data_IF_372746858367
#
_entry.id   IF_372746858367
#
_cell.length_a   1.000
_cell.length_b   1.000
_cell.length_c   1.000
_cell.angle_alpha   90.00
_cell.angle_beta   90.00
_cell.angle_gamma   90.00
#
_symmetry.space_group_name_H-M   'P 1'
#
loop_
_entity.id
_entity.type
_entity.pdbx_description
1 polymer ?
#
# COMPACT_ATOMS: atom_id res chain seq x y z
N UNK A 1 8.83 -25.30 -4.86
CA UNK A 1 9.87 -24.13 -4.41
C UNK A 1 9.45 -23.71 -6.38
N UNK A 2 9.14 -22.33 -6.05
CA UNK A 2 9.44 -21.34 -7.39
C UNK A 2 9.62 -19.76 -6.33
N UNK A 3 10.53 -19.77 -6.84
CA UNK A 3 10.79 -18.07 -6.37
C UNK A 3 10.08 -16.89 -7.08
N UNK A 4 9.66 -16.41 -5.77
CA UNK A 4 8.75 -15.42 -6.33
C UNK A 4 8.92 -14.14 -6.81
N UNK A 5 10.80 -14.13 -6.94
CA UNK A 5 11.65 -12.65 -7.78
C UNK A 5 12.32 -13.74 -8.47
N UNK A 6 12.81 -13.07 -9.97
CA UNK A 6 13.78 -13.93 -10.32
C UNK A 6 14.89 -13.60 -9.91
N UNK A 7 15.84 -13.95 -8.96
CA UNK A 7 17.07 -13.14 -8.44
C UNK A 7 17.85 -12.39 -9.11
N UNK A 8 18.09 -12.71 -10.59
CA UNK A 8 18.60 -11.63 -11.46
C UNK A 8 17.39 -10.51 -11.72
N UNK A 9 17.65 -9.79 -10.51
CA UNK A 9 17.17 -8.45 -10.68
C UNK A 9 17.70 -7.63 -12.24
N UNK A 10 17.08 -7.61 -13.14
CA UNK A 10 17.80 -7.32 -14.39
C UNK A 10 17.55 -5.66 -14.74
N UNK A 11 16.45 -5.08 -13.54
CA UNK A 11 16.17 -3.97 -14.08
C UNK A 11 15.45 -3.23 -12.83
N UNK A 12 15.45 -1.56 -12.52
CA UNK A 12 15.01 -0.71 -11.83
C UNK A 12 13.29 -0.79 -11.64
N UNK A 13 12.43 -1.16 -10.93
CA UNK A 13 11.26 -1.29 -10.49
C UNK A 13 10.85 0.28 -11.21
N UNK A 14 9.95 0.25 -12.06
CA UNK A 14 9.11 1.89 -12.57
C UNK A 14 8.42 2.48 -11.34
N UNK A 15 8.33 3.92 -11.23
CA UNK A 15 6.90 4.21 -10.60
C UNK A 15 6.96 3.97 -8.85
N UNK A 16 8.31 3.74 -8.79
CA UNK A 16 7.95 3.59 -6.90
C UNK A 16 7.59 4.66 -6.39
N UNK A 17 6.98 5.85 -6.75
CA UNK A 17 6.87 6.85 -5.72
C UNK A 17 5.27 6.73 -5.79
N UNK A 18 4.75 5.54 -6.61
CA UNK A 18 2.93 5.46 -6.13
C UNK A 18 2.73 5.41 -5.02
N UNK A 19 3.42 4.07 -4.55
CA UNK A 19 3.50 3.82 -2.75
C UNK A 19 3.19 5.05 -2.07
N UNK A 20 4.47 5.62 -2.09
CA UNK A 20 4.69 7.25 -1.47
C UNK A 20 3.07 8.33 -1.56
N UNK A 21 2.68 8.38 -2.86
CA UNK A 21 2.03 9.53 -2.47
C UNK A 21 0.71 8.87 -1.75
N UNK A 22 0.21 7.49 -2.38
CA UNK A 22 -1.05 7.20 -1.33
C UNK A 22 -0.65 7.17 0.09
N UNK A 23 0.19 6.70 0.40
CA UNK A 23 0.62 6.60 1.59
C UNK A 23 0.67 7.90 2.69
N UNK A 24 1.52 9.06 2.08
CA UNK A 24 1.27 10.15 2.62
C UNK A 24 0.11 10.87 2.46
N UNK A 25 -1.04 10.39 1.41
CA UNK A 25 -2.10 11.11 1.62
C UNK A 25 -3.20 10.08 2.57
N UNK A 26 -2.97 8.78 2.74
CA UNK A 26 -3.94 7.87 3.80
C UNK A 26 -2.83 8.51 5.02
N UNK A 27 -2.17 8.65 5.49
CA UNK A 27 -1.66 9.62 6.62
C UNK A 27 -2.68 10.87 7.05
N UNK A 28 -2.51 12.06 5.54
CA UNK A 28 -2.99 12.76 6.06
C UNK A 28 -4.98 12.82 6.17
N UNK A 29 -5.20 12.15 5.75
CA UNK A 29 -6.53 11.48 5.81
C UNK A 29 -6.80 11.17 7.05
N UNK A 30 -6.02 9.99 7.69
CA UNK A 30 -6.10 9.77 8.94
C UNK A 30 -5.76 10.67 10.21
N UNK A 31 -5.28 11.45 10.06
CA UNK A 31 -5.49 12.70 11.11
C UNK A 31 -5.96 13.75 10.87
N UNK A 32 -6.97 13.50 9.40
CA UNK A 32 -8.55 14.56 9.59
C UNK A 32 -9.41 13.93 9.92
N UNK A 33 -9.32 12.98 9.93
CA UNK A 33 -10.45 12.28 10.88
C UNK A 33 -10.45 12.16 11.88
N UNK A 34 -9.55 12.36 13.11
CA UNK A 34 -9.00 12.88 14.27
C UNK A 34 -9.65 13.93 14.44
N UNK A 35 -9.21 15.31 13.98
CA UNK A 35 -9.62 16.25 13.69
C UNK A 35 -11.47 16.52 14.02
N UNK A 36 -12.02 15.27 12.69
CA UNK A 36 -13.48 15.49 12.86
C UNK A 36 -13.67 14.89 14.35
N UNK A 37 -12.99 13.51 14.81
CA UNK A 37 -13.32 13.33 16.03
C UNK A 37 -13.43 14.38 17.49
N UNK A 38 -12.65 15.23 17.22
CA UNK A 38 -12.61 16.00 18.64
C UNK A 38 -13.73 16.88 18.20
N UNK A 39 -14.12 17.43 17.11
CA UNK A 39 -15.20 17.94 16.48
C UNK A 39 -17.05 17.97 16.67
N UNK A 40 -16.67 16.11 17.14
CA UNK A 40 -17.94 15.76 17.21
C UNK A 40 -18.40 15.34 15.84
N UNK A 41 -18.16 15.84 14.67
CA UNK A 41 -18.18 15.71 13.41
C UNK A 41 -18.58 14.46 12.76
N UNK A 42 -19.97 14.05 11.90
CA UNK A 42 -19.25 12.57 11.18
C UNK A 42 -18.30 12.90 9.64
N UNK A 43 -17.64 12.06 9.58
CA UNK A 43 -16.45 11.90 8.30
C UNK A 43 -17.38 11.79 7.37
N UNK A 44 -17.02 12.50 6.22
CA UNK A 44 -17.61 12.65 4.68
C UNK A 44 -16.99 11.11 3.99
N UNK A 45 -17.79 10.47 3.31
CA UNK A 45 -17.21 9.03 2.63
C UNK A 45 -16.57 9.21 1.51
N UNK A 46 -16.44 10.65 1.12
CA UNK A 46 -16.12 11.49 -0.39
C UNK A 46 -14.30 10.83 0.23
N UNK A 47 -13.42 11.55 0.75
CA UNK A 47 -12.37 11.59 0.98
C UNK A 47 -11.65 10.12 1.03
N UNK A 48 -12.19 9.13 1.62
CA UNK A 48 -11.68 7.87 1.99
C UNK A 48 -12.41 7.24 0.62
N UNK A 49 -12.95 7.87 -0.47
CA UNK A 49 -13.42 7.05 -1.42
C UNK A 49 -12.12 7.39 -2.82
N UNK A 50 -12.20 8.82 -2.93
CA UNK A 50 -11.10 9.59 -3.82
C UNK A 50 -9.60 8.82 -3.32
N UNK A 51 -9.04 8.14 -2.07
CA UNK A 51 -7.58 7.76 -1.60
C UNK A 51 -8.02 6.62 -2.60
N UNK A 52 -9.17 5.52 -1.89
CA UNK A 52 -9.13 4.34 -2.49
C UNK A 52 -9.16 4.32 -4.54
N UNK A 53 -9.50 4.83 -4.75
CA UNK A 53 -9.34 5.64 -6.51
C UNK A 53 -7.81 5.94 -6.83
N UNK A 54 -7.36 6.80 -5.93
CA UNK A 54 -5.99 7.08 -6.23
C UNK A 54 -4.68 6.10 -6.26
N UNK A 55 -5.09 5.01 -5.22
CA UNK A 55 -4.36 4.14 -4.70
C UNK A 55 -4.77 3.04 -5.42
N UNK A 56 -6.20 2.87 -6.18
CA UNK A 56 -6.37 1.23 -7.11
C UNK A 56 -5.89 1.34 -8.17
N UNK A 57 -5.41 2.76 -8.93
CA UNK A 57 -5.76 3.19 -10.02
C UNK A 57 -3.65 2.87 -9.95
N UNK A 58 -3.26 3.42 -8.85
CA UNK A 58 -1.35 3.54 -8.46
C UNK A 58 -1.23 2.26 -8.33
N UNK A 59 -2.01 1.34 -8.14
CA UNK A 59 -1.76 0.10 -8.01
C UNK A 59 -1.67 -0.99 -9.33
N UNK A 60 -2.53 -0.63 -9.65
CA UNK A 60 -2.63 -1.12 -11.13
C UNK A 60 -2.11 -0.56 -11.95
N UNK A 61 -1.72 0.66 -12.33
CA UNK A 61 -0.56 0.95 -13.05
C UNK A 61 0.86 0.42 -12.64
N UNK A 62 1.13 0.01 -11.38
CA UNK A 62 2.38 -0.54 -10.93
C UNK A 62 2.60 -1.75 -11.48
N UNK A 63 1.51 -2.46 -11.02
CA UNK A 63 1.43 -3.67 -11.79
C UNK A 63 1.32 -4.22 -13.15
N UNK A 64 1.27 -3.40 -13.82
CA UNK A 64 0.78 -3.35 -15.27
C UNK A 64 2.41 -2.98 -15.82
N UNK A 65 3.00 -2.15 -14.99
CA UNK A 65 4.73 -1.48 -15.71
C UNK A 65 5.58 -2.29 -15.53
N UNK A 66 5.60 -3.30 -14.08
CA UNK A 66 6.20 -3.63 -13.40
C UNK A 66 6.29 -5.43 -13.68
N UNK A 67 5.17 -5.94 -14.62
CA UNK A 67 4.24 -7.18 -14.89
C UNK A 67 5.40 -8.59 -15.25
N UNK A 68 6.76 -8.00 -15.95
CA UNK A 68 8.14 -8.97 -16.12
C UNK A 68 8.84 -9.50 -15.24
N UNK A 69 8.53 -7.99 -14.08
CA UNK A 69 9.68 -7.98 -12.27
C UNK A 69 9.01 -8.74 -11.67
N UNK A 70 7.55 -8.43 -11.52
CA UNK A 70 7.14 -9.26 -9.95
C UNK A 70 6.14 -10.10 -10.08
N UNK A 71 6.47 -11.66 -9.61
CA UNK A 71 5.76 -12.70 -9.94
C UNK A 71 3.90 -12.82 -9.04
N UNK A 72 2.99 -13.05 -10.02
CA UNK A 72 1.88 -12.81 -9.15
C UNK A 72 1.41 -11.94 -9.54
N UNK A 73 2.01 -10.78 -10.59
CA UNK A 73 1.50 -9.44 -11.11
C UNK A 73 -0.20 -9.46 -11.25
N UNK A 74 -0.72 -10.65 -11.82
CA UNK A 74 -2.05 -10.38 -11.88
C UNK A 74 -2.90 -10.62 -10.74
N UNK A 75 -2.68 -10.83 -9.43
CA UNK A 75 -2.95 -10.64 -8.35
C UNK A 75 -3.03 -9.24 -8.31
N UNK A 76 -2.30 -8.35 -7.97
CA UNK A 76 -1.75 -7.52 -7.52
C UNK A 76 -2.90 -6.27 -8.73
N UNK A 77 -2.64 -6.90 -9.54
CA UNK A 77 -3.36 -5.95 -10.56
C UNK A 77 -5.09 -6.08 -10.50
N UNK A 78 -5.29 -7.26 -10.09
CA UNK A 78 -6.80 -7.76 -9.73
C UNK A 78 -7.24 -6.43 -8.50
N UNK A 79 -6.17 -6.96 -7.22
CA UNK A 79 -6.71 -6.05 -5.75
C UNK A 79 -6.40 -4.80 -6.38
N UNK A 80 -5.62 -4.16 -7.38
CA UNK A 80 -5.75 -2.78 -7.22
C UNK A 80 -7.43 -2.14 -7.96
N UNK A 81 -7.56 -3.02 -9.31
CA UNK A 81 -8.89 -3.01 -9.66
C UNK A 81 -10.17 -3.33 -8.30
N UNK A 82 -10.08 -4.17 -7.77
CA UNK A 82 -11.12 -4.38 -6.69
C UNK A 82 -11.15 -2.92 -5.62
N UNK A 83 -9.93 -2.34 -5.64
CA UNK A 83 -9.37 -1.02 -4.41
C UNK A 83 -10.21 0.28 -5.26
N UNK A 84 -9.91 0.43 -6.60
CA UNK A 84 -10.20 1.58 -7.72
C UNK A 84 -12.05 1.17 -7.75
N UNK A 85 -12.68 0.17 -8.20
CA UNK A 85 -13.96 0.01 -8.37
C UNK A 85 -14.97 0.12 -6.85
N UNK A 86 -14.13 -0.42 -5.86
CA UNK A 86 -14.49 0.01 -4.55
C UNK A 86 -15.06 1.41 -3.84
N UNK A 87 -13.13 1.99 -4.47
CA UNK A 87 -13.34 3.77 -4.16
C UNK A 87 -13.98 4.45 -4.84
N UNK A 88 -14.69 4.14 -6.06
CA UNK A 88 -15.41 4.80 -6.98
C UNK A 88 -17.42 4.60 -6.61
N UNK A 89 -17.50 3.67 -6.16
CA UNK A 89 -18.85 3.21 -5.54
C UNK A 89 -19.15 4.06 -4.18
N UNK A 90 -17.83 3.98 -2.92
CA UNK A 90 -18.28 4.82 -2.42
C UNK A 90 -18.13 6.40 -2.32
N UNK A 91 -17.65 6.60 -3.74
CA UNK A 91 -17.63 8.35 -3.65
C UNK A 91 -18.94 8.39 -4.70
N UNK A 92 -19.15 7.63 -5.36
CA UNK A 92 -20.50 7.57 -6.35
C UNK A 92 -22.10 7.05 -5.80
N UNK A 93 -21.94 6.43 -4.66
CA UNK A 93 -22.94 6.35 -3.58
C UNK A 93 -23.21 6.43 -2.39
N UNK A 94 -24.06 6.29 -1.48
CA UNK A 94 -24.32 6.77 -0.40
C UNK A 94 -22.83 6.10 0.70
N UNK A 95 -22.63 6.61 1.35
CA UNK A 95 -21.49 6.28 2.49
C UNK A 95 -21.82 5.16 3.01
N UNK A 96 -21.22 3.94 2.59
CA UNK A 96 -21.43 2.80 3.48
C UNK A 96 -19.64 2.74 4.16
N UNK A 97 -19.93 2.37 5.65
CA UNK A 97 -18.72 2.19 6.88
C UNK A 97 -18.04 0.82 6.48
N UNK A 98 -19.31 -0.36 5.92
CA UNK A 98 -18.50 -1.41 5.59
C UNK A 98 -18.13 -1.83 4.41
N UNK A 99 -18.53 -1.15 3.14
CA UNK A 99 -17.59 -1.13 1.72
C UNK A 99 -16.28 -0.51 2.06
N UNK A 100 -15.98 0.70 3.07
CA UNK A 100 -14.94 1.35 3.25
C UNK A 100 -13.89 0.21 4.15
N UNK A 101 -14.46 -0.68 4.87
CA UNK A 101 -13.91 -1.64 5.56
C UNK A 101 -12.80 -2.53 5.03
N UNK A 102 -13.97 -3.09 3.65
CA UNK A 102 -14.06 -4.11 2.43
C UNK A 102 -12.40 -3.59 1.49
N UNK A 103 -13.04 -2.42 1.38
CA UNK A 103 -11.78 -1.96 0.68
C UNK A 103 -10.24 -1.50 1.69
N UNK A 104 -10.58 -1.31 2.58
CA UNK A 104 -9.04 -1.31 3.13
C UNK A 104 -8.49 -2.87 3.75
N UNK A 105 -9.17 -3.64 4.03
CA UNK A 105 -9.08 -4.81 3.94
C UNK A 105 -8.42 -5.38 2.85
N UNK A 106 -8.86 -5.00 1.79
CA UNK A 106 -7.75 -5.72 0.28
C UNK A 106 -6.34 -4.89 0.06
N UNK A 107 -6.66 -3.83 0.48
CA UNK A 107 -5.29 -2.81 0.66
C UNK A 107 -4.67 -3.57 2.03
N UNK A 108 -4.92 -3.56 3.35
CA UNK A 108 -3.91 -4.17 3.64
C UNK A 108 -3.35 -4.96 3.60
N UNK A 109 -4.31 -6.39 3.49
CA UNK A 109 -3.70 -7.48 2.42
C UNK A 109 -2.52 -7.68 1.60
N UNK A 110 -2.60 -6.58 0.55
CA UNK A 110 -1.65 -6.43 0.00
C UNK A 110 -0.64 -5.54 0.29
N UNK A 111 -0.33 -4.81 1.70
CA UNK A 111 0.39 -4.41 2.10
C UNK A 111 1.56 -5.61 2.77
N UNK A 112 0.71 -6.51 3.35
CA UNK A 112 1.06 -7.57 4.29
C UNK A 112 1.66 -8.75 3.33
N UNK A 113 1.34 -9.12 2.00
CA UNK A 113 1.38 -9.72 1.16
C UNK A 113 2.90 -9.51 0.61
N UNK A 114 3.12 -8.39 0.60
CA UNK A 114 4.37 -7.17 -0.23
C UNK A 114 5.18 -7.34 1.10
N UNK A 115 4.85 -7.31 2.54
CA UNK A 115 6.05 -7.69 3.49
C UNK A 115 6.62 -8.70 3.78
N UNK A 116 5.28 -9.73 3.34
CA UNK A 116 5.86 -11.17 3.38
C UNK A 116 7.47 -11.71 2.30
N UNK A 117 6.67 -10.61 1.31
CA UNK A 117 7.76 -10.66 0.30
C UNK A 117 9.04 -10.17 -0.18
N UNK A 118 9.01 -8.94 1.11
CA UNK A 118 10.06 -8.55 1.50
C UNK A 118 11.06 -9.61 2.47
N UNK A 119 10.37 -10.49 3.46
CA UNK A 119 10.70 -11.12 4.18
C UNK A 119 11.18 -12.27 3.83
N UNK A 120 11.17 -12.97 2.69
CA UNK A 120 11.55 -13.85 1.86
C UNK A 120 13.31 -13.91 1.56
N UNK A 121 13.23 -11.67 1.22
CA UNK A 121 14.81 -11.23 0.63
C UNK A 121 15.60 -11.11 1.87
N UNK A 122 15.10 -11.34 3.26
CA UNK A 122 15.82 -10.82 4.27
C UNK A 122 15.87 -9.54 3.99
N UNK A 123 15.48 -8.43 3.96
CA UNK A 123 15.31 -7.19 4.05
C UNK A 123 14.79 -6.94 5.47
N UNK A 124 15.44 -6.13 6.06
CA UNK A 124 15.90 -5.40 7.59
C UNK A 124 14.01 -5.27 8.51
N UNK A 125 13.90 -4.48 7.32
CA UNK A 125 12.76 -3.34 7.70
C UNK A 125 11.20 -4.37 7.82
N UNK A 126 11.04 -5.33 7.38
CA UNK A 126 9.69 -6.14 7.00
C UNK A 126 9.00 -6.25 7.98
N UNK A 127 9.43 -6.53 9.21
CA UNK A 127 8.50 -6.87 10.31
C UNK A 127 7.71 -5.66 10.95
N UNK A 128 8.39 -4.14 10.41
CA UNK A 128 7.40 -2.87 11.19
C UNK A 128 6.26 -2.88 9.80
N UNK A 129 6.66 -2.87 8.50
CA UNK A 129 5.73 -3.07 7.68
C UNK A 129 4.62 -3.98 7.82
N UNK A 130 4.96 -5.11 8.19
CA UNK A 130 3.95 -6.20 8.40
C UNK A 130 2.95 -5.91 9.72
N UNK A 131 3.73 -5.36 11.00
CA UNK A 131 3.04 -5.07 12.23
C UNK A 131 2.20 -3.72 11.86
N UNK A 132 2.48 -2.84 11.27
CA UNK A 132 1.56 -1.78 10.15
C UNK A 132 0.54 -2.56 9.46
N UNK A 133 0.79 -3.57 8.69
CA UNK A 133 -0.27 -4.20 7.66
C UNK A 133 -1.00 -4.99 8.48
N UNK A 134 -0.99 -5.36 9.57
CA UNK A 134 -1.91 -5.98 10.64
C UNK A 134 -2.79 -5.08 11.42
N UNK A 135 -2.52 -4.26 11.91
CA UNK A 135 -3.12 -2.96 12.45
C UNK A 135 -3.66 -2.86 11.69
N UNK A 136 -3.88 -2.43 10.18
CA UNK A 136 -4.39 -2.21 9.49
C UNK A 136 -5.94 -3.49 9.18
N UNK A 137 -5.47 -4.58 9.03
CA UNK A 137 -6.31 -5.84 8.72
C UNK A 137 -7.15 -5.42 10.23
N UNK A 138 -6.74 -5.13 11.32
CA UNK A 138 -7.72 -5.26 12.66
C UNK A 138 -8.60 -3.90 12.77
N UNK A 139 -8.23 -2.70 12.30
CA UNK A 139 -8.84 -1.71 12.35
C UNK A 139 -10.34 -2.23 10.53
N UNK A 140 -9.42 -2.54 9.85
CA UNK A 140 -10.80 -2.97 8.61
C UNK A 140 -11.71 -4.12 9.11
N UNK A 141 -11.40 -4.86 9.98
CA UNK A 141 -12.41 -5.91 10.00
C UNK A 141 -13.09 -5.31 11.40
N UNK A 142 -13.07 -4.28 12.49
CA UNK A 142 -13.63 -3.63 13.24
C UNK A 142 -14.54 -2.60 12.70
N UNK A 143 -14.05 -2.01 11.27
CA UNK A 143 -14.98 -1.43 10.46
C UNK A 143 -15.84 -2.10 9.83
N UNK A 144 -15.85 -3.52 9.27
CA UNK A 144 -16.54 -4.68 8.70
C UNK A 144 -17.90 -4.52 9.89
N UNK A 145 -17.28 -5.44 10.99
CA UNK A 145 -18.31 -5.58 11.84
C UNK A 145 -19.11 -4.38 12.83
N UNK A 146 -18.95 -3.13 12.15
CA UNK A 146 -19.61 -1.94 12.50
C UNK A 146 -19.33 -1.94 14.22
N UNK A 147 -18.39 -0.12 14.17
CA UNK A 147 -18.11 0.50 14.93
C UNK A 147 -18.63 0.25 16.68
N UNK A 148 -19.83 0.36 16.08
CA UNK A 148 -21.30 0.81 17.26
C UNK A 148 -21.35 -0.78 17.79
N UNK A 149 -21.00 -2.05 17.52
CA UNK A 149 -21.20 -2.91 18.59
C UNK A 149 -20.07 -2.93 19.50
N UNK A 150 -18.55 -1.90 19.48
CA UNK A 150 -17.68 -2.21 19.92
C UNK A 150 -17.94 -0.96 20.81
N UNK A 151 -18.72 0.20 20.99
CA UNK A 151 -19.25 1.18 21.10
C UNK A 151 -17.93 2.22 21.20
N UNK A 152 -17.56 1.96 19.59
CA UNK A 152 -16.80 2.74 19.26
C UNK A 152 -16.52 3.72 18.07
N UNK A 153 -15.87 5.04 18.52
CA UNK A 153 -16.25 5.80 17.48
C UNK A 153 -15.84 5.79 16.01
N UNK A 154 -16.37 5.74 15.15
CA UNK A 154 -16.13 5.33 13.13
C UNK A 154 -15.09 5.96 13.10
N UNK A 155 -15.19 7.30 13.66
CA UNK A 155 -13.79 8.21 12.90
C UNK A 155 -12.55 7.71 13.89
N UNK A 156 -12.45 7.42 15.09
CA UNK A 156 -11.62 6.42 15.57
C UNK A 156 -10.99 5.44 14.56
N UNK A 157 -11.89 4.69 14.13
CA UNK A 157 -11.66 3.43 13.83
C UNK A 157 -11.08 3.75 12.47
N UNK A 158 -11.79 4.65 11.39
CA UNK A 158 -11.07 5.18 9.99
C UNK A 158 -9.74 5.70 10.71
N UNK A 159 -9.41 6.43 11.26
CA UNK A 159 -8.03 7.29 11.70
C UNK A 159 -7.13 6.03 11.73
N UNK A 160 -7.37 5.78 12.79
CA UNK A 160 -6.41 4.26 12.92
C UNK A 160 -6.26 3.56 11.68
N UNK A 161 -7.12 3.09 11.18
CA UNK A 161 -6.70 2.36 9.80
C UNK A 161 -6.56 3.49 8.50
N UNK A 162 -6.51 4.36 8.35
CA UNK A 162 -5.85 5.29 7.48
C UNK A 162 -4.30 5.70 7.98
N UNK A 163 -4.13 6.14 8.91
CA UNK A 163 -2.68 6.29 9.54
C UNK A 163 -1.97 4.82 9.29
N UNK A 164 -2.52 3.55 10.16
CA UNK A 164 -1.81 2.29 9.77
C UNK A 164 -1.49 1.79 8.35
N UNK A 165 -2.27 1.93 7.32
CA UNK A 165 -2.13 1.58 5.92
C UNK A 165 -1.06 2.80 5.40
N UNK A 166 -1.13 3.82 5.75
CA UNK A 166 -0.20 4.89 5.35
C UNK A 166 1.27 4.79 6.08
N UNK A 167 1.25 4.15 6.90
CA UNK A 167 2.40 3.72 7.72
C UNK A 167 3.22 2.62 7.10
N UNK A 168 2.23 1.50 6.93
CA UNK A 168 2.78 0.17 5.95
C UNK A 168 3.61 0.85 4.51
N UNK A 169 2.69 1.43 3.73
CA UNK A 169 2.86 1.56 2.49
C UNK A 169 3.89 2.50 2.20
N UNK A 170 3.76 3.78 3.07
CA UNK A 170 5.34 4.59 3.57
C UNK A 170 6.55 3.51 3.61
N UNK A 171 6.84 2.71 4.51
CA UNK A 171 7.69 1.89 5.01
C UNK A 171 8.30 0.86 3.78
N UNK A 172 7.18 0.44 3.27
CA UNK A 172 7.17 -0.02 1.73
C UNK A 172 8.03 0.35 0.85
N UNK A 173 7.66 1.99 0.91
CA UNK A 173 8.44 2.46 -0.18
C UNK A 173 10.01 2.91 -0.08
N UNK A 174 10.32 3.15 1.52
CA UNK A 174 11.44 3.31 2.16
C UNK A 174 12.24 2.06 1.24
N UNK A 175 11.64 0.57 1.41
CA UNK A 175 12.36 -0.41 1.47
C UNK A 175 12.25 -0.60 -0.43
N UNK A 176 11.43 0.07 -1.20
CA UNK A 176 11.84 -0.40 -2.70
C UNK A 176 12.61 0.95 -3.32
N UNK A 177 13.04 2.10 -2.38
CA UNK A 177 13.99 2.96 -2.73
C UNK A 177 14.86 2.36 -2.17
N UNK A 178 15.10 1.69 -1.72
CA UNK A 178 17.24 0.93 -1.22
C UNK A 178 17.22 0.09 -2.18
N UNK A 179 16.38 -0.78 -2.53
CA UNK A 179 16.42 -1.91 -3.49
C UNK A 179 17.21 -1.36 -4.85
N UNK A 180 16.34 -0.50 -4.98
CA UNK A 180 16.37 0.54 -6.53
C UNK A 180 17.86 1.22 -6.39
N UNK A 181 18.55 2.25 -5.42
CA UNK A 181 19.46 2.60 -5.22
C UNK A 181 20.60 1.61 -5.18
N UNK A 182 20.53 0.65 -4.46
CA UNK A 182 21.29 -0.60 -4.52
C UNK A 182 21.54 -1.34 -5.68
N UNK A 183 20.63 -1.89 -6.71
CA UNK A 183 20.71 -1.76 -7.94
C UNK A 183 21.19 -0.59 -9.11
N UNK A 184 20.95 0.62 -8.91
CA UNK A 184 21.50 1.85 -9.64
C UNK A 184 23.24 1.86 -9.36
N UNK A 185 23.97 1.77 -8.12
CA UNK A 185 24.94 1.42 -7.71
C UNK A 185 25.98 0.02 -8.18
N UNK A 186 25.06 -0.73 -8.29
CA UNK A 186 25.54 -2.24 -9.10
C UNK A 186 26.00 -1.80 -10.51
N UNK A 187 24.92 -1.02 -11.66
CA UNK A 187 24.65 -1.30 -12.63
C UNK A 187 25.82 -0.07 -13.12
N UNK A 188 26.36 1.04 -12.27
CA UNK A 188 27.46 1.66 -12.16
C UNK A 188 29.21 1.32 -12.46
N UNK A 189 29.05 0.24 -11.44
CA UNK A 189 30.27 -0.51 -10.78
C UNK A 189 30.06 -1.53 -11.94
N UNK A 190 29.23 -2.28 -12.57
CA UNK A 190 29.55 -3.32 -13.86
C UNK A 190 29.79 -2.47 -15.33
N UNK A 191 29.57 -1.21 -15.25
CA UNK A 191 29.75 -0.60 -16.36
C UNK A 191 31.15 -0.06 -16.25
N UNK A 192 31.85 0.42 -15.05
CA UNK A 192 33.39 0.68 -15.05
C UNK A 192 34.29 -0.18 -15.02
N UNK A 193 33.67 -1.46 -14.55
CA UNK A 193 34.81 -2.96 -15.13
C UNK A 193 34.69 -3.36 -16.16
N UNK A 194 33.77 -2.59 -17.24
CA UNK A 194 33.89 -2.97 -18.46
C UNK A 194 34.45 -2.54 -19.14
N UNK A 195 34.62 -1.00 -18.36
CA UNK A 195 35.57 0.33 -19.49
C UNK A 195 36.69 -0.12 -18.88
N UNK A 196 37.25 -0.72 -17.96
CA UNK A 196 38.64 -0.99 -17.63
C UNK A 196 39.12 -2.17 -18.27
N UNK A 197 38.13 -3.30 -18.31
CA UNK A 197 38.60 -4.60 -19.55
C UNK A 197 39.03 -4.31 -20.95
N UNK A 198 39.10 -3.32 -21.21
CA UNK A 198 39.00 -2.93 -22.38
C UNK A 198 39.91 -1.51 -22.65
N UNK A 199 40.57 -1.40 -22.31
CA UNK A 199 41.75 -0.43 -21.93
C UNK A 199 42.90 -1.43 -21.83
#
# INVERSE_FOLDING_TARGET
MSDSFNTTINSSLRNILFPLVTSTGSILTGFYMLSLLIENQIASSQIPGILFIASGLSLSIFSVQNYKLINGWGLYLLFGLLILLTGIYITVSEPSVYVTGLASLLRSGILLGAAWDLKKHEHADWGNIGIASITGVIFSVILIAGPDTLELPVNFVMAGLFISTGIAGLLLYLELRKVNRFYGLLKKLTKSTKLVSIA
#
